data_IF_629681205591
#
_entry.id   IF_629681205591
#
_cell.length_a   1.000
_cell.length_b   1.000
_cell.length_c   1.000
_cell.angle_alpha   90.00
_cell.angle_beta   90.00
_cell.angle_gamma   90.00
#
_symmetry.space_group_name_H-M   'P 1'
#
loop_
_entity.id
_entity.type
_entity.pdbx_description
1 polymer ?
#
# COMPACT_ATOMS: atom_id res chain seq x y z
N UNK A 1 11.88 -15.48 -8.31
CA UNK A 1 10.08 -16.19 -8.92
C UNK A 1 9.46 -15.07 -8.35
N UNK A 2 8.64 -14.46 -9.25
CA UNK A 2 7.93 -12.79 -8.45
C UNK A 2 6.63 -13.63 -7.97
N UNK A 3 6.00 -12.99 -7.32
CA UNK A 3 4.72 -13.63 -6.36
C UNK A 3 3.59 -13.55 -7.64
N UNK A 4 2.68 -13.83 -7.36
CA UNK A 4 1.70 -14.18 -8.14
C UNK A 4 0.75 -13.64 -6.99
N UNK A 5 0.20 -12.23 -8.20
CA UNK A 5 -0.44 -11.03 -6.82
C UNK A 5 -1.76 -11.39 -6.54
N UNK A 6 -2.32 -12.24 -7.64
CA UNK A 6 -3.90 -13.07 -7.07
C UNK A 6 -3.69 -13.68 -5.91
N UNK A 7 -2.55 -14.60 -5.91
CA UNK A 7 -2.55 -15.53 -4.77
C UNK A 7 -2.39 -15.01 -3.87
N UNK A 8 -1.41 -13.81 -3.69
CA UNK A 8 -0.48 -13.10 -2.37
C UNK A 8 -2.35 -12.33 -1.77
N UNK A 9 -3.37 -11.71 -2.93
CA UNK A 9 -4.29 -10.91 -2.38
C UNK A 9 -4.95 -12.07 -1.10
N UNK A 10 -5.38 -13.14 -2.18
CA UNK A 10 -6.29 -14.04 -1.47
C UNK A 10 -5.66 -14.90 0.01
N UNK A 11 -4.35 -14.78 0.18
CA UNK A 11 -3.50 -15.02 1.02
C UNK A 11 -3.82 -14.22 2.32
N UNK A 12 -3.55 -12.81 1.54
CA UNK A 12 -3.10 -11.54 2.91
C UNK A 12 -4.90 -11.39 3.33
N UNK A 13 -6.00 -11.70 2.26
CA UNK A 13 -7.00 -11.67 2.77
C UNK A 13 -7.60 -12.34 3.92
N UNK A 14 -7.58 -13.92 3.65
CA UNK A 14 -7.76 -14.97 4.96
C UNK A 14 -6.58 -14.39 5.81
N UNK A 15 -5.64 -14.19 5.87
CA UNK A 15 -5.20 -13.71 7.21
C UNK A 15 -5.11 -12.53 8.06
N UNK A 16 -5.66 -11.75 7.42
CA UNK A 16 -6.16 -10.22 7.91
C UNK A 16 -7.67 -10.22 8.11
N UNK A 17 -8.51 -11.63 8.31
CA UNK A 17 -10.17 -12.22 8.20
C UNK A 17 -10.78 -11.05 7.16
N UNK A 18 -10.64 -10.47 5.92
CA UNK A 18 -11.02 -9.57 5.26
C UNK A 18 -12.85 -10.19 4.64
N UNK A 19 -13.21 -10.33 5.11
CA UNK A 19 -14.56 -10.51 4.85
C UNK A 19 -15.34 -9.94 3.81
N UNK A 20 -16.52 -11.23 3.34
CA UNK A 20 -17.20 -10.22 2.77
C UNK A 20 -18.12 -9.23 3.56
N UNK A 21 -18.37 -9.17 4.54
CA UNK A 21 -18.80 -8.16 5.10
C UNK A 21 -18.44 -7.18 5.24
N UNK A 22 -16.88 -6.61 5.77
CA UNK A 22 -15.16 -5.82 5.32
C UNK A 22 -15.49 -5.10 3.53
N UNK A 23 -15.73 -5.64 2.92
CA UNK A 23 -16.22 -5.25 1.27
C UNK A 23 -17.53 -4.89 1.33
N UNK A 24 -18.23 -5.75 1.93
CA UNK A 24 -20.39 -4.38 1.92
C UNK A 24 -19.80 -3.12 2.62
N UNK A 25 -19.14 -3.54 3.34
CA UNK A 25 -18.96 -2.02 4.38
C UNK A 25 -18.05 -0.87 3.45
N UNK A 26 -17.35 -1.12 3.15
CA UNK A 26 -16.67 -0.19 2.26
C UNK A 26 -17.22 0.27 0.73
N UNK A 27 -18.12 -0.79 0.43
CA UNK A 27 -18.80 -0.63 -0.69
C UNK A 27 -19.99 0.57 -0.44
N UNK A 28 -21.27 0.27 0.61
CA UNK A 28 -21.45 0.90 1.23
C UNK A 28 -21.08 2.51 1.53
N UNK A 29 -20.09 2.43 1.80
CA UNK A 29 -19.16 3.63 2.66
C UNK A 29 -18.31 4.75 1.17
N UNK A 30 -18.41 3.98 -0.38
CA UNK A 30 -17.73 4.29 -1.19
C UNK A 30 -17.77 5.90 -1.63
N UNK A 31 -18.62 6.35 -1.56
CA UNK A 31 -19.43 7.80 -1.69
C UNK A 31 -18.72 8.92 -0.70
N UNK A 32 -18.74 8.36 0.95
CA UNK A 32 -18.20 8.57 1.82
C UNK A 32 -16.28 9.12 1.45
N UNK A 33 -16.05 8.03 1.25
CA UNK A 33 -14.40 7.24 0.96
C UNK A 33 -13.89 8.55 -0.24
N UNK A 34 -14.81 8.76 -0.93
CA UNK A 34 -14.31 9.52 -2.25
C UNK A 34 -14.13 11.35 -1.49
N UNK A 35 -15.36 11.72 -0.52
CA UNK A 35 -15.67 12.94 -0.43
C UNK A 35 -14.59 13.45 0.76
N UNK A 36 -13.70 12.23 1.49
CA UNK A 36 -12.40 12.71 2.50
C UNK A 36 -11.15 12.26 1.53
N UNK A 37 -11.31 12.06 0.49
CA UNK A 37 -10.02 11.60 0.16
C UNK A 37 -8.90 12.71 -0.62
N UNK A 38 -9.68 13.87 -0.82
CA UNK A 38 -8.33 14.61 -0.94
C UNK A 38 -7.89 15.31 -0.22
N UNK A 39 -8.75 15.44 1.36
CA UNK A 39 -8.27 15.75 2.74
C UNK A 39 -7.47 14.92 3.01
N UNK A 40 -7.27 13.56 3.28
CA UNK A 40 -6.40 12.36 3.49
C UNK A 40 -4.88 12.52 2.51
N UNK A 41 -5.35 12.92 1.00
CA UNK A 41 -4.22 13.14 0.50
C UNK A 41 -3.71 14.66 1.31
N UNK A 42 -4.11 15.76 1.09
CA UNK A 42 -3.56 16.67 1.84
C UNK A 42 -2.67 16.25 3.29
N UNK A 43 -3.11 15.29 3.82
CA UNK A 43 -2.30 14.99 5.16
C UNK A 43 -1.17 14.09 4.88
N UNK A 44 -1.69 13.28 3.93
CA UNK A 44 -0.28 12.22 3.09
C UNK A 44 0.56 12.70 3.04
N UNK A 45 0.42 13.71 1.61
CA UNK A 45 1.49 14.89 1.22
C UNK A 45 2.08 15.66 2.43
N UNK A 46 1.56 16.41 3.28
CA UNK A 46 1.77 17.28 4.33
C UNK A 46 2.99 16.71 5.38
N UNK A 47 2.61 15.55 5.69
CA UNK A 47 3.42 14.10 6.15
C UNK A 47 4.92 14.03 5.56
N UNK A 48 4.70 13.96 4.00
CA UNK A 48 5.89 13.75 3.76
C UNK A 48 6.88 14.48 3.05
N UNK A 49 6.19 15.81 2.93
CA UNK A 49 6.96 17.19 3.12
C UNK A 49 7.86 17.48 4.14
N UNK A 50 7.56 16.93 5.08
CA UNK A 50 8.41 17.08 6.55
C UNK A 50 9.66 17.05 6.27
N UNK A 51 10.01 15.48 5.71
CA UNK A 51 11.30 14.57 5.44
C UNK A 51 11.89 15.19 4.10
N UNK A 52 13.26 15.73 4.43
CA UNK A 52 14.11 16.73 3.40
C UNK A 52 13.97 15.21 2.17
N UNK A 53 14.28 14.23 2.35
CA UNK A 53 14.34 13.05 1.10
C UNK A 53 13.38 13.02 0.29
N UNK A 54 12.24 12.70 1.30
CA UNK A 54 10.86 12.96 0.61
C UNK A 54 10.68 14.50 -0.03
N UNK A 55 11.13 15.34 0.39
CA UNK A 55 10.35 16.89 -0.31
C UNK A 55 11.25 17.36 -1.55
N UNK A 56 12.30 16.32 -1.54
CA UNK A 56 12.78 16.66 -2.97
C UNK A 56 12.64 15.60 -4.13
N UNK A 57 12.10 14.41 -3.32
CA UNK A 57 11.61 13.95 -4.34
C UNK A 57 10.12 14.29 -5.01
N UNK A 58 9.36 14.82 -3.91
CA UNK A 58 8.13 15.53 -4.57
C UNK A 58 7.97 16.56 -5.21
N UNK A 59 9.23 17.20 -4.78
CA UNK A 59 9.95 18.75 -6.02
C UNK A 59 10.43 18.63 -6.97
N UNK A 60 10.84 17.40 -7.54
CA UNK A 60 11.45 17.19 -8.02
C UNK A 60 11.54 17.42 -10.14
N UNK A 61 9.59 17.35 -10.36
CA UNK A 61 9.58 18.17 -11.01
C UNK A 61 7.72 19.38 -10.88
N UNK A 62 8.15 19.85 -11.62
CA UNK A 62 6.68 20.94 -11.55
C UNK A 62 5.69 19.83 -12.07
N UNK A 63 4.45 20.80 -10.88
CA UNK A 63 3.20 19.83 -10.96
C UNK A 63 3.72 18.58 -10.56
N UNK A 64 4.60 18.03 -10.21
CA UNK A 64 4.11 16.41 -9.23
C UNK A 64 3.61 16.12 -8.25
N UNK A 65 3.54 17.02 -7.30
CA UNK A 65 2.67 16.87 -6.18
C UNK A 65 1.20 17.12 -6.47
N UNK A 66 0.48 18.31 -7.77
CA UNK A 66 -0.46 18.23 -8.05
C UNK A 66 -1.51 16.31 -9.11
N UNK A 67 -0.39 16.17 -9.92
CA UNK A 67 -0.48 14.65 -10.51
C UNK A 67 -0.57 13.98 -9.52
N UNK A 68 0.57 14.17 -8.03
CA UNK A 68 0.23 12.63 -7.19
C UNK A 68 -0.90 12.70 -6.49
N UNK A 69 -1.45 13.61 -6.32
CA UNK A 69 -2.72 13.93 -4.83
C UNK A 69 -3.77 13.65 -5.88
N UNK A 70 -3.83 13.55 -7.34
CA UNK A 70 -4.80 12.44 -8.12
C UNK A 70 -4.88 11.18 -8.02
N UNK A 71 -3.32 10.92 -8.20
CA UNK A 71 -3.38 9.43 -8.20
C UNK A 71 -3.55 8.95 -6.77
N UNK A 72 -3.35 9.34 -5.65
CA UNK A 72 -3.79 9.49 -4.28
C UNK A 72 -5.40 9.41 -4.18
N UNK A 73 -6.11 9.92 -4.96
CA UNK A 73 -7.41 10.10 -4.40
C UNK A 73 -8.16 8.88 -5.08
N UNK A 74 -7.65 8.35 -5.70
CA UNK A 74 -8.03 7.01 -6.89
C UNK A 74 -7.63 6.01 -6.13
N UNK A 75 -6.32 6.04 -6.07
CA UNK A 75 -6.21 4.91 -4.98
C UNK A 75 -6.70 4.62 -3.72
N UNK A 76 -6.88 5.59 -2.90
CA UNK A 76 -7.86 5.77 -1.93
C UNK A 76 -9.48 5.47 -2.00
N UNK A 77 -9.93 5.96 -3.12
CA UNK A 77 -10.79 5.64 -3.21
C UNK A 77 -11.47 3.80 -3.94
N UNK A 78 -10.41 3.28 -4.34
CA UNK A 78 -10.39 2.14 -4.92
C UNK A 78 -10.61 0.97 -3.83
N UNK A 79 -9.64 1.31 -2.81
CA UNK A 79 -9.69 0.70 -1.21
C UNK A 79 -11.18 0.93 -0.79
N UNK A 80 -12.26 1.76 -1.34
CA UNK A 80 -13.74 1.45 -0.61
C UNK A 80 -14.41 0.80 -1.74
N UNK A 81 -14.46 0.92 -3.39
CA UNK A 81 -14.71 0.75 -4.39
C UNK A 81 -14.09 -1.20 -4.64
N UNK A 82 -12.86 -1.18 -4.39
CA UNK A 82 -12.39 -2.89 -4.98
C UNK A 82 -12.00 -2.80 -6.08
N UNK A 83 -12.84 -2.55 -7.42
CA UNK A 83 -12.30 -2.11 -8.84
C UNK A 83 -13.28 -2.94 -9.09
N UNK A 84 -12.49 -4.67 -9.37
CA UNK A 84 -13.68 -5.72 -9.17
C UNK A 84 -13.99 -6.72 -8.21
N UNK A 85 -13.99 -6.12 -7.13
CA UNK A 85 -14.53 -6.67 -5.74
C UNK A 85 -13.54 -6.98 -4.95
N UNK A 86 -12.44 -6.57 -5.45
CA UNK A 86 -10.62 -7.13 -4.28
C UNK A 86 -10.21 -8.41 -4.98
N UNK A 87 -10.51 -8.23 -6.90
CA UNK A 87 -10.31 -9.39 -7.36
C UNK A 87 -8.65 -9.16 -8.24
N UNK A 88 -8.91 -9.48 -9.32
CA UNK A 88 -7.86 -9.71 -10.05
C UNK A 88 -6.93 -8.50 -10.57
N UNK A 89 -7.86 -7.61 -11.36
CA UNK A 89 -7.42 -6.20 -11.41
C UNK A 89 -6.90 -5.30 -10.00
N UNK A 90 -7.97 -5.57 -9.02
CA UNK A 90 -7.56 -4.83 -7.66
C UNK A 90 -5.60 -5.73 -7.41
N UNK A 91 -5.43 -6.38 -7.50
CA UNK A 91 -4.24 -7.47 -6.98
C UNK A 91 -3.25 -6.78 -8.01
N UNK A 92 -3.35 -6.76 -9.67
CA UNK A 92 -2.64 -6.71 -10.20
C UNK A 92 -2.19 -5.17 -10.06
N UNK A 93 -2.90 -3.94 -9.92
CA UNK A 93 -2.69 -3.06 -9.84
C UNK A 93 -2.51 -2.26 -8.39
N UNK A 94 -2.64 -2.79 -6.74
CA UNK A 94 -1.82 -2.96 -5.84
C UNK A 94 -0.17 -3.35 -5.99
N UNK A 95 -0.18 -3.98 -6.43
CA UNK A 95 1.34 -4.75 -7.44
C UNK A 95 1.75 -3.95 -8.22
N UNK A 96 1.52 -3.14 -8.89
CA UNK A 96 2.14 -1.84 -10.06
C UNK A 96 2.64 -1.04 -9.30
N UNK A 97 1.62 -0.55 -8.58
CA UNK A 97 1.91 0.18 -7.22
C UNK A 97 3.39 0.35 -6.18
N UNK A 98 3.28 -1.01 -5.79
CA UNK A 98 4.22 -1.36 -5.11
C UNK A 98 5.76 -1.05 -6.07
N UNK A 99 5.76 -1.80 -7.05
CA UNK A 99 6.90 -1.36 -8.03
C UNK A 99 7.29 -0.21 -8.59
N UNK A 100 6.36 0.62 -8.85
CA UNK A 100 6.66 2.21 -8.59
C UNK A 100 7.27 2.85 -8.05
N UNK A 101 6.63 2.39 -6.47
CA UNK A 101 7.79 2.82 -5.39
C UNK A 101 8.84 2.76 -5.18
N UNK A 102 9.51 0.69 -5.78
CA UNK A 102 10.38 0.36 -6.01
C UNK A 102 11.29 1.15 -6.78
N UNK A 103 10.83 1.32 -8.25
CA UNK A 103 11.25 2.13 -9.13
C UNK A 103 11.91 3.49 -8.77
N UNK A 104 11.75 4.39 -7.70
CA UNK A 104 11.20 5.58 -7.98
C UNK A 104 12.36 5.49 -6.33
N UNK A 105 12.75 4.56 -5.95
CA UNK A 105 13.78 4.36 -4.68
C UNK A 105 13.69 4.82 -3.35
N UNK A 106 12.05 4.99 -2.97
CA UNK A 106 11.44 5.27 -1.72
C UNK A 106 11.72 3.98 -0.86
N UNK A 107 12.30 4.42 0.04
CA UNK A 107 12.62 3.16 1.21
C UNK A 107 11.12 3.30 1.84
N UNK A 108 10.98 1.73 2.36
CA UNK A 108 9.68 1.12 2.89
C UNK A 108 10.11 2.20 4.25
N UNK A 109 10.55 2.52 5.36
CA UNK A 109 10.92 3.69 6.27
C UNK A 109 9.84 5.01 6.18
N UNK A 110 10.03 5.27 4.88
CA UNK A 110 8.88 6.34 4.44
C UNK A 110 7.07 5.47 4.06
N UNK A 111 7.69 4.90 3.86
CA UNK A 111 6.18 4.09 3.57
C UNK A 111 4.51 3.82 4.38
N UNK A 112 5.80 3.20 5.60
CA UNK A 112 4.78 2.75 6.76
C UNK A 112 4.34 3.54 7.49
N UNK A 113 5.06 4.64 7.70
CA UNK A 113 4.24 5.85 8.61
C UNK A 113 4.06 7.05 7.96
N UNK A 114 3.81 6.57 6.28
CA UNK A 114 2.66 7.78 5.84
C UNK A 114 1.29 6.84 5.55
N UNK A 115 1.81 5.82 5.61
CA UNK A 115 0.35 4.64 5.62
C UNK A 115 -0.49 5.21 7.34
N UNK A 116 0.56 4.73 8.19
CA UNK A 116 -0.36 5.27 9.15
C UNK A 116 -0.52 6.81 9.77
N UNK A 117 -0.65 7.37 9.15
CA UNK A 117 -0.47 9.12 9.32
C UNK A 117 -2.38 8.85 8.68
N UNK A 118 -2.63 8.12 7.78
CA UNK A 118 -3.57 8.34 6.35
C UNK A 118 -4.63 7.66 7.37
N UNK A 119 -4.13 6.55 8.13
CA UNK A 119 -5.50 5.47 8.65
C UNK A 119 -5.72 6.22 10.40
N UNK A 120 -4.89 7.01 10.64
CA UNK A 120 -5.17 7.55 12.36
C UNK A 120 -5.75 9.82 11.54
N UNK A 121 -5.51 9.95 10.36
CA UNK A 121 -6.64 10.67 9.84
C UNK A 121 -8.15 10.78 9.38
N UNK A 122 -7.87 9.55 9.02
CA UNK A 122 -8.96 8.64 8.89
C UNK A 122 -10.42 8.02 10.43
N UNK A 123 -8.92 7.56 10.99
CA UNK A 123 -10.15 7.18 12.45
C UNK A 123 -10.55 8.33 12.67
N UNK A 124 -9.86 9.45 13.34
CA UNK A 124 -10.45 10.95 13.67
C UNK A 124 -11.82 11.50 12.79
N UNK A 125 -11.76 11.44 11.51
CA UNK A 125 -12.68 11.52 10.98
C UNK A 125 -13.95 10.87 10.88
N UNK A 126 -13.34 9.17 11.18
CA UNK A 126 -14.79 8.37 11.31
C UNK A 126 -15.06 8.90 12.26
N UNK A 127 -14.64 9.28 14.00
CA UNK A 127 -14.92 9.23 15.10
C UNK A 127 -15.96 11.01 15.14
N UNK A 128 -15.47 11.63 14.51
CA UNK A 128 -16.06 12.84 14.15
C UNK A 128 -17.52 13.09 13.81
N UNK A 129 -17.56 12.13 12.56
CA UNK A 129 -19.04 11.76 12.01
C UNK A 129 -19.21 10.78 12.77
N UNK A 130 -19.65 10.26 13.41
CA UNK A 130 -19.99 8.80 13.89
C UNK A 130 -20.28 8.20 13.33
N UNK A 131 -19.76 7.32 12.42
CA UNK A 131 -19.61 6.55 11.45
C UNK A 131 -18.97 5.06 12.40
N UNK A 132 -19.70 3.78 11.98
CA UNK A 132 -19.51 2.44 12.49
C UNK A 132 -17.87 2.30 12.84
N UNK A 133 -17.75 1.43 13.73
CA UNK A 133 -16.06 0.97 13.91
C UNK A 133 -15.76 0.25 12.78
N UNK A 134 -16.83 -0.48 12.93
CA UNK A 134 -16.77 -1.73 11.69
C UNK A 134 -16.11 -1.52 10.33
N UNK A 135 -16.17 0.46 10.00
CA UNK A 135 -16.20 0.57 8.93
C UNK A 135 -14.40 0.90 9.00
N UNK A 136 -13.57 1.20 10.41
CA UNK A 136 -12.67 1.68 10.58
C UNK A 136 -11.65 0.38 10.61
N UNK A 137 -12.09 -0.62 10.82
CA UNK A 137 -12.03 -1.92 10.88
C UNK A 137 -11.97 -2.71 9.40
N UNK A 138 -12.61 -2.49 9.10
CA UNK A 138 -12.45 -3.06 7.46
C UNK A 138 -11.82 -2.09 6.83
N UNK A 139 -11.47 -1.13 6.47
CA UNK A 139 -10.45 0.17 6.10
C UNK A 139 -8.76 -0.30 6.84
N UNK A 140 -8.91 -0.15 7.82
CA UNK A 140 -7.68 -0.82 8.40
C UNK A 140 -7.10 -2.08 7.42
N UNK A 141 -7.79 -3.43 7.52
CA UNK A 141 -7.29 -4.36 7.32
C UNK A 141 -7.06 -4.09 5.58
N UNK A 142 -7.27 -3.41 4.68
CA UNK A 142 -7.35 -3.20 3.36
C UNK A 142 -6.06 -2.18 3.59
N UNK A 143 -6.15 -1.20 4.20
CA UNK A 143 -4.80 -0.54 4.12
C UNK A 143 -3.26 -1.45 4.58
N UNK A 144 -3.58 -1.90 5.68
CA UNK A 144 -2.25 -3.37 5.95
C UNK A 144 -2.32 -4.41 4.74
N UNK A 145 -3.44 -4.78 3.98
CA UNK A 145 -3.34 -5.52 2.88
C UNK A 145 -2.37 -4.88 1.75
N UNK A 146 -2.49 -3.52 1.38
CA UNK A 146 -1.87 -2.86 0.49
C UNK A 146 -0.59 -2.72 0.43
N UNK A 147 -0.74 -2.00 1.97
CA UNK A 147 1.07 -2.01 2.84
C UNK A 147 1.86 -3.52 2.35
N UNK A 148 1.49 -4.57 2.62
CA UNK A 148 2.22 -5.50 2.33
C UNK A 148 2.41 -6.02 0.68
N UNK A 149 1.49 -5.21 -0.14
CA UNK A 149 2.03 -5.48 -1.87
C UNK A 149 3.12 -4.87 -2.09
N UNK A 150 3.07 -3.29 -1.33
CA UNK A 150 4.50 -2.73 -1.35
C UNK A 150 5.52 -3.51 -0.68
N UNK A 151 5.41 -3.73 0.47
CA UNK A 151 6.69 -4.42 1.14
C UNK A 151 7.26 -5.84 0.56
N UNK A 152 6.45 -6.45 -0.48
CA UNK A 152 6.85 -7.81 -0.86
C UNK A 152 7.78 -7.10 -2.35
N UNK A 153 7.00 -5.70 -2.81
CA UNK A 153 7.03 -5.66 -4.27
C UNK A 153 8.90 -5.30 -3.86
N UNK A 154 9.89 -5.32 -3.00
CA UNK A 154 11.27 -4.70 -2.71
C UNK A 154 11.81 -5.92 -2.62
N UNK A 155 11.15 -6.82 -1.74
CA UNK A 155 11.84 -7.95 -1.58
C UNK A 155 11.62 -9.32 -2.61
N UNK A 156 10.74 -8.79 -4.10
CA UNK A 156 10.33 -9.58 -4.85
C UNK A 156 11.70 -9.09 -5.76
N UNK A 157 11.54 -7.71 -6.25
CA UNK A 157 12.42 -7.10 -7.04
C UNK A 157 14.02 -6.95 -6.59
N UNK A 158 14.34 -7.09 -5.22
CA UNK A 158 15.62 -7.11 -4.89
C UNK A 158 16.11 -9.07 -4.79
N UNK A 159 15.34 -9.58 -4.70
CA UNK A 159 15.57 -10.64 -5.02
C UNK A 159 15.93 -11.27 -6.34
N UNK A 160 15.03 -11.07 -7.25
CA UNK A 160 14.82 -11.60 -8.49
C UNK A 160 16.10 -11.03 -9.37
N UNK A 161 16.34 -9.28 -9.15
CA UNK A 161 17.34 -8.91 -9.44
C UNK A 161 18.65 -9.63 -9.15
N UNK A 162 19.08 -10.41 -7.78
CA UNK A 162 19.86 -10.63 -7.59
C UNK A 162 20.12 -11.82 -8.11
N UNK A 163 19.12 -12.96 -8.32
CA UNK A 163 19.02 -14.22 -8.74
C UNK A 163 19.36 -13.67 -10.35
N UNK A 164 18.93 -12.57 -10.81
CA UNK A 164 19.53 -12.61 -12.23
C UNK A 164 21.02 -12.36 -12.40
N UNK A 165 21.13 -11.43 -11.65
CA UNK A 165 22.71 -11.23 -11.97
C UNK A 165 23.88 -11.71 -11.64
N UNK A 166 23.49 -12.65 -10.63
CA UNK A 166 23.85 -14.04 -10.10
C UNK A 166 24.10 -15.56 -10.92
N UNK A 167 23.03 -15.64 -11.38
CA UNK A 167 22.29 -17.12 -11.67
C UNK A 167 22.31 -17.77 -10.45
N UNK A 168 22.60 -17.74 -9.43
CA UNK A 168 21.70 -18.38 -7.96
C UNK A 168 20.17 -19.14 -8.22
N UNK A 169 20.45 -20.66 -7.45
CA UNK A 169 19.14 -20.91 -7.57
C UNK A 169 18.11 -20.18 -6.05
N UNK A 170 17.14 -20.02 -6.43
CA UNK A 170 16.07 -19.35 -4.95
C UNK A 170 16.13 -19.67 -3.68
N UNK A 171 16.58 -21.63 -3.55
CA UNK A 171 16.79 -21.80 -2.84
C UNK A 171 18.42 -21.88 -2.21
N UNK A 172 19.05 -21.24 -2.74
CA UNK A 172 20.60 -20.85 -2.37
C UNK A 172 20.59 -20.05 -1.77
N UNK A 173 19.97 -18.51 -2.57
CA UNK A 173 19.62 -17.51 -2.22
C UNK A 173 18.72 -17.33 -0.57
N UNK A 174 18.04 -18.09 -0.33
CA UNK A 174 17.26 -18.06 0.58
C UNK A 174 18.02 -18.92 1.73
N UNK A 175 18.57 -20.28 1.75
CA UNK A 175 19.62 -20.17 2.80
C UNK A 175 20.67 -19.31 3.24
N UNK A 176 20.97 -18.65 2.16
CA UNK A 176 22.01 -17.18 2.19
C UNK A 176 21.52 -16.25 3.13
N UNK A 177 20.45 -15.85 2.94
CA UNK A 177 19.77 -14.41 3.73
C UNK A 177 19.15 -15.20 5.16
N UNK A 178 19.02 -16.83 5.25
CA UNK A 178 18.69 -17.10 6.85
C UNK A 178 19.81 -17.22 7.29
N UNK A 179 21.06 -17.66 7.02
CA UNK A 179 22.28 -18.28 7.77
C UNK A 179 23.05 -16.80 8.02
N UNK A 180 22.56 -15.36 7.03
CA UNK A 180 23.37 -14.27 7.30
C UNK A 180 22.53 -13.93 8.31
N UNK A 181 20.87 -13.46 8.33
CA UNK A 181 20.17 -13.15 9.96
C UNK A 181 20.78 -13.99 11.13
N UNK A 182 21.19 -15.24 11.02
CA UNK A 182 21.72 -16.06 12.23
C UNK A 182 23.14 -15.11 12.66
N UNK A 183 23.93 -14.43 11.87
CA UNK A 183 25.42 -14.11 12.42
C UNK A 183 25.01 -12.45 12.70
N UNK A 184 24.14 -11.38 12.49
CA UNK A 184 23.83 -10.24 12.66
C UNK A 184 23.21 -10.50 14.03
#
# INVERSE_FOLDING_TARGET
MSIDPVVFLKTLSKRFDFTEADKANLTANADWGLEIAAEMADHFYAYLGRDEEMNAVLNETEGRVHRLKQTFVTWFHEMFTGIDNWGDNYAQRRWKIGLVHVKVGIQPQHIVPAMATVVNEVGKKLKIEGKPEELQDALSKICMIDLAFIEQSYIDVATNAVLKETGWSAALFKRLVTNGAATM
#
